data_IF_249146746658
#
_entry.id   IF_249146746658
#
_cell.length_a   1.000
_cell.length_b   1.000
_cell.length_c   1.000
_cell.angle_alpha   90.00
_cell.angle_beta   90.00
_cell.angle_gamma   90.00
#
_symmetry.space_group_name_H-M   'P 1'
#
loop_
_entity.id
_entity.type
_entity.pdbx_description
1 polymer ?
#
# COMPACT_ATOMS: atom_id res chain seq x y z
N UNK A 1 7.56 17.97 4.39
CA UNK A 1 8.21 18.91 5.29
C UNK A 1 9.19 18.80 6.68
N UNK A 2 10.65 18.53 6.10
CA UNK A 2 11.72 17.95 7.00
C UNK A 2 12.20 19.02 8.26
N UNK A 3 11.30 20.21 8.41
CA UNK A 3 11.69 21.27 9.38
C UNK A 3 10.69 21.08 10.38
N UNK A 4 11.30 21.33 11.73
CA UNK A 4 10.62 20.55 12.69
C UNK A 4 9.40 21.95 12.86
N UNK A 5 7.95 22.03 13.21
CA UNK A 5 7.63 22.78 14.07
C UNK A 5 7.51 23.06 15.76
N UNK A 6 7.65 24.25 16.05
CA UNK A 6 7.65 24.56 17.38
C UNK A 6 5.90 24.44 17.61
N UNK A 7 5.55 23.68 18.87
CA UNK A 7 4.61 23.76 19.36
C UNK A 7 4.43 23.19 20.62
N UNK A 8 2.75 24.13 21.46
CA UNK A 8 3.04 23.99 22.69
C UNK A 8 2.53 22.26 22.80
N UNK A 9 3.09 21.33 23.82
CA UNK A 9 2.90 20.09 24.32
C UNK A 9 2.28 20.46 25.64
N UNK A 10 0.96 18.95 26.01
CA UNK A 10 0.45 19.11 26.71
C UNK A 10 1.18 19.30 28.06
N UNK A 11 1.85 19.35 28.25
CA UNK A 11 3.09 19.29 29.28
C UNK A 11 3.58 21.10 30.07
N UNK A 12 2.82 21.38 28.62
CA UNK A 12 2.93 22.96 28.94
C UNK A 12 4.25 23.69 27.99
N UNK A 13 5.52 22.79 27.87
CA UNK A 13 6.70 23.03 27.52
C UNK A 13 6.70 22.89 25.66
N UNK A 14 7.35 23.98 25.07
CA UNK A 14 7.38 23.95 23.78
C UNK A 14 8.44 23.02 23.19
N UNK A 15 7.90 22.32 22.20
CA UNK A 15 8.79 21.34 21.52
C UNK A 15 9.02 21.46 19.96
N UNK A 16 10.57 20.83 19.26
CA UNK A 16 10.32 20.71 18.07
C UNK A 16 9.53 19.37 17.73
N UNK A 17 8.39 20.12 17.06
CA UNK A 17 7.76 18.53 16.43
C UNK A 17 7.84 18.16 14.98
N UNK A 18 8.06 17.15 14.57
CA UNK A 18 7.81 16.68 13.10
C UNK A 18 6.97 15.63 13.34
N UNK A 19 5.91 15.83 12.40
CA UNK A 19 5.09 15.06 11.62
C UNK A 19 5.07 13.58 11.15
N UNK A 20 5.24 12.74 11.46
CA UNK A 20 5.10 11.37 10.49
C UNK A 20 3.80 10.80 10.57
N UNK A 21 3.21 9.49 9.18
CA UNK A 21 2.20 8.74 9.30
C UNK A 21 2.88 7.36 10.10
N UNK A 22 2.06 6.81 10.59
CA UNK A 22 1.91 5.69 11.06
C UNK A 22 1.57 4.16 9.73
N UNK A 23 1.80 3.29 9.84
CA UNK A 23 1.61 2.23 9.03
C UNK A 23 -0.38 2.72 8.79
N UNK A 24 -0.62 2.51 7.38
CA UNK A 24 -1.75 2.73 7.39
C UNK A 24 -2.21 1.72 6.65
N UNK A 25 -3.39 1.03 7.12
CA UNK A 25 -4.05 -0.36 7.51
C UNK A 25 -5.38 -0.18 6.66
N UNK A 26 -5.53 -0.51 5.62
CA UNK A 26 -6.48 -0.45 4.72
C UNK A 26 -6.74 -1.96 3.90
N UNK A 27 -8.00 -1.81 3.27
CA UNK A 27 -8.19 -2.82 2.25
C UNK A 27 -8.38 -2.76 0.97
N UNK A 28 -7.73 -4.43 0.48
CA UNK A 28 -6.75 -3.86 -1.09
C UNK A 28 -7.28 -3.28 -2.28
N UNK A 29 -8.48 -2.72 -2.72
CA UNK A 29 -8.93 -1.86 -3.19
C UNK A 29 -8.44 -0.13 -2.43
N UNK A 30 -8.69 0.09 -1.53
CA UNK A 30 -7.76 1.22 -0.62
C UNK A 30 -6.64 1.40 -1.10
N UNK A 31 -6.07 0.14 -0.62
CA UNK A 31 -4.39 0.20 -0.97
C UNK A 31 -4.22 0.93 -2.32
N UNK A 32 -4.99 0.04 -3.36
CA UNK A 32 -4.55 0.59 -4.78
C UNK A 32 -4.55 1.92 -5.39
N UNK A 33 -5.86 2.14 -4.65
CA UNK A 33 -6.40 3.77 -4.78
C UNK A 33 -5.01 5.08 -3.75
N UNK A 34 -4.91 4.59 -2.89
CA UNK A 34 -4.19 5.63 -2.07
C UNK A 34 -2.64 5.46 -2.34
N UNK A 35 -1.74 4.29 -3.14
CA UNK A 35 -0.53 4.46 -3.37
C UNK A 35 -0.17 4.06 -4.81
N UNK A 36 -1.44 4.19 -5.91
CA UNK A 36 -1.47 4.64 -7.13
C UNK A 36 -0.90 3.52 -7.86
N UNK A 37 -1.04 2.42 -7.65
CA UNK A 37 -0.77 1.77 -8.77
C UNK A 37 -2.26 0.44 -9.10
N UNK A 38 -1.85 -0.14 -10.16
CA UNK A 38 -2.76 -0.86 -10.64
C UNK A 38 -3.34 -1.95 -9.97
N UNK A 39 -4.65 -2.32 -10.10
CA UNK A 39 -4.89 -3.21 -9.53
C UNK A 39 -4.66 -4.90 -10.18
N UNK A 40 -4.29 -5.77 -8.79
CA UNK A 40 -3.69 -6.78 -8.89
C UNK A 40 -1.89 -6.81 -8.92
N UNK A 41 -1.36 -5.93 -8.64
CA UNK A 41 0.13 -5.25 -8.37
C UNK A 41 0.26 -5.61 -6.79
N UNK A 42 1.24 -5.40 -6.32
CA UNK A 42 2.06 -5.14 -5.09
C UNK A 42 1.90 -3.81 -4.73
N UNK A 43 1.58 -3.13 -3.58
CA UNK A 43 2.03 -1.79 -3.36
C UNK A 43 3.04 -1.17 -2.43
N UNK A 44 4.10 -2.45 -2.07
CA UNK A 44 5.08 -2.50 -1.49
C UNK A 44 6.03 -2.84 -2.16
N UNK A 45 6.28 -3.80 -3.32
CA UNK A 45 7.45 -4.19 -4.17
C UNK A 45 7.02 -4.28 -5.61
N UNK A 46 8.18 -4.54 -6.47
CA UNK A 46 7.74 -4.44 -7.76
C UNK A 46 8.04 -5.69 -7.92
N UNK A 47 6.82 -6.85 -7.40
CA UNK A 47 6.92 -8.43 -8.03
C UNK A 47 5.86 -8.28 -9.44
N UNK A 48 6.10 -9.12 -9.93
CA UNK A 48 5.30 -8.97 -11.32
C UNK A 48 3.49 -9.71 -10.68
N UNK A 49 3.00 -9.00 -11.26
CA UNK A 49 1.12 -9.67 -10.48
C UNK A 49 0.99 -10.98 -10.78
N UNK A 50 2.13 -11.92 -11.94
CA UNK A 50 1.61 -13.37 -12.16
C UNK A 50 2.62 -14.01 -11.12
N UNK A 51 4.01 -13.24 -10.26
CA UNK A 51 4.23 -13.83 -9.11
C UNK A 51 4.77 -13.34 -7.89
N UNK A 52 3.68 -12.73 -7.41
CA UNK A 52 3.64 -12.10 -6.09
C UNK A 52 4.26 -12.55 -4.42
N UNK A 53 4.30 -13.91 -5.18
CA UNK A 53 5.53 -14.59 -4.08
C UNK A 53 6.92 -14.43 -4.09
N UNK A 54 6.98 -13.82 -5.76
CA UNK A 54 8.48 -14.04 -5.58
C UNK A 54 9.13 -12.50 -4.80
N UNK A 55 10.57 -12.38 -4.67
CA UNK A 55 10.88 -11.45 -3.92
C UNK A 55 11.22 -10.24 -4.76
N UNK A 56 10.25 -9.25 -4.83
CA UNK A 56 10.93 -7.70 -5.59
C UNK A 56 11.02 -7.79 -4.63
N UNK A 57 12.00 -6.50 -5.14
CA UNK A 57 13.04 -4.94 -4.50
C UNK A 57 11.50 -4.05 -4.39
N UNK A 58 11.53 -3.59 -2.99
CA UNK A 58 10.89 -2.72 -2.30
C UNK A 58 10.23 -1.50 -3.09
N UNK A 59 9.20 -1.12 -3.36
CA UNK A 59 8.38 -0.09 -4.38
C UNK A 59 8.79 1.30 -3.46
N UNK A 60 9.59 2.22 -3.52
CA UNK A 60 9.95 2.76 -3.06
C UNK A 60 9.24 4.73 -3.40
N UNK A 61 9.18 5.51 -2.78
CA UNK A 61 8.75 6.79 -3.36
C UNK A 61 9.95 7.26 -4.55
N UNK A 62 10.87 7.08 -3.85
CA UNK A 62 11.65 7.30 -5.02
C UNK A 62 11.86 6.55 -6.30
N UNK A 63 12.05 5.20 -6.09
CA UNK A 63 11.94 4.86 -7.58
C UNK A 63 10.90 4.70 -7.97
N UNK A 64 9.51 5.11 -7.62
CA UNK A 64 7.93 5.73 -8.32
C UNK A 64 8.47 6.88 -9.32
N UNK A 65 8.98 8.06 -8.42
CA UNK A 65 9.58 9.58 -8.90
C UNK A 65 10.82 9.51 -10.34
N UNK A 66 11.33 8.39 -9.81
CA UNK A 66 12.17 8.41 -11.40
C UNK A 66 11.55 7.64 -12.09
N UNK A 67 10.79 6.29 -11.95
CA UNK A 67 10.03 5.55 -13.01
C UNK A 67 8.92 6.91 -13.88
N UNK A 68 8.12 7.54 -13.25
CA UNK A 68 7.32 8.58 -13.76
C UNK A 68 7.98 9.74 -14.83
N UNK A 69 9.48 9.95 -14.13
CA UNK A 69 10.28 10.80 -14.68
C UNK A 69 10.75 10.26 -16.26
N UNK A 70 11.04 9.38 -16.04
CA UNK A 70 11.77 8.33 -17.30
C UNK A 70 10.67 8.26 -18.63
N UNK A 71 9.89 7.44 -17.99
CA UNK A 71 8.95 6.15 -18.42
C UNK A 71 7.77 7.20 -19.33
N UNK A 72 7.26 6.63 -20.67
CA UNK A 72 5.59 7.29 -21.21
C UNK A 72 4.44 6.14 -20.05
N UNK A 73 3.40 7.02 -19.70
CA UNK A 73 2.63 7.17 -18.73
C UNK A 73 2.01 4.97 -18.99
N UNK A 74 2.07 4.61 -21.06
CA UNK A 74 1.57 3.52 -20.82
C UNK A 74 2.53 2.38 -20.43
N UNK A 75 3.95 2.62 -20.41
CA UNK A 75 4.63 1.39 -19.88
C UNK A 75 4.83 1.52 -18.75
N UNK A 76 4.74 2.90 -17.72
CA UNK A 76 4.15 2.79 -16.29
C UNK A 76 3.48 1.96 -16.11
N UNK A 77 2.57 1.70 -16.54
CA UNK A 77 0.72 1.30 -16.42
C UNK A 77 1.15 -0.25 -16.50
N UNK A 78 1.62 -0.41 -17.80
CA UNK A 78 1.86 -2.14 -18.68
C UNK A 78 2.83 -3.02 -17.63
N UNK A 79 3.76 -2.09 -18.11
CA UNK A 79 5.08 -3.35 -17.28
C UNK A 79 5.51 -2.62 -15.63
N UNK A 80 4.77 -1.52 -14.89
CA UNK A 80 5.49 -1.31 -13.78
C UNK A 80 4.05 -1.43 -12.62
N UNK A 81 3.11 -1.59 -13.40
CA UNK A 81 1.95 -1.12 -12.55
C UNK A 81 1.40 0.19 -11.49
N UNK A 82 2.24 0.97 -12.05
CA UNK A 82 2.07 2.32 -11.38
C UNK A 82 0.88 3.32 -12.68
N UNK A 83 0.43 4.09 -11.95
CA UNK A 83 -0.33 5.39 -12.59
C UNK A 83 0.22 6.49 -12.13
N UNK A 84 0.62 6.67 -13.19
CA UNK A 84 1.43 8.40 -13.10
C UNK A 84 0.10 9.53 -13.09
N UNK A 85 -0.51 9.48 -13.22
CA UNK A 85 -1.69 10.55 -13.02
C UNK A 85 -2.53 10.54 -11.69
N UNK A 86 -1.96 9.67 -10.67
CA UNK A 86 -2.03 9.44 -9.04
C UNK A 86 -1.21 10.12 -8.34
N UNK A 87 -1.40 10.91 -7.64
CA UNK A 87 -0.30 11.64 -6.61
C UNK A 87 -0.64 11.03 -5.24
N UNK A 88 0.07 10.14 -4.50
CA UNK A 88 0.03 9.72 -3.42
C UNK A 88 -0.29 11.27 -2.30
N UNK A 89 -1.09 10.76 -1.33
CA UNK A 89 -1.70 12.08 -0.24
C UNK A 89 -0.24 12.32 0.75
N UNK A 90 0.61 10.97 0.87
CA UNK A 90 1.73 11.16 1.33
C UNK A 90 3.05 12.06 1.16
N UNK A 91 2.72 12.39 -0.26
CA UNK A 91 3.95 12.87 -1.16
C UNK A 91 4.29 14.42 -0.02
N UNK A 92 3.16 14.86 0.28
CA UNK A 92 3.64 16.15 1.33
C UNK A 92 3.83 16.28 2.78
N UNK A 93 4.57 14.60 3.01
CA UNK A 93 4.65 14.39 4.45
C UNK A 93 6.28 14.38 4.34
N UNK A 94 6.50 14.74 5.15
CA UNK A 94 7.81 14.14 5.47
C UNK A 94 8.37 13.10 5.83
N UNK A 95 9.72 12.84 5.01
CA UNK A 95 9.82 11.42 5.49
C UNK A 95 8.90 9.87 5.83
N UNK A 96 7.62 10.13 4.48
CA UNK A 96 6.72 9.43 4.56
C UNK A 96 6.59 8.96 3.16
N UNK A 97 6.55 7.27 3.11
CA UNK A 97 6.19 6.79 1.90
C UNK A 97 5.61 5.59 2.04
N UNK A 98 3.89 5.86 1.23
CA UNK A 98 2.98 4.80 1.39
C UNK A 98 3.46 3.66 0.89
N UNK A 99 3.73 3.32 -0.08
CA UNK A 99 4.28 2.00 -0.47
C UNK A 99 5.30 1.28 0.65
N UNK A 100 5.66 1.93 1.60
CA UNK A 100 6.40 1.39 3.27
C UNK A 100 5.57 1.11 4.13
N UNK A 101 4.63 2.56 4.06
CA UNK A 101 3.49 2.55 5.35
C UNK A 101 2.13 1.68 4.75
N UNK A 102 2.18 0.51 3.66
CA UNK A 102 0.85 0.10 3.66
C UNK A 102 1.54 -1.40 4.93
N UNK A 103 0.36 -1.33 5.63
CA UNK A 103 0.00 -2.27 6.22
C UNK A 103 -1.15 -3.31 5.91
N UNK A 104 -1.09 -4.68 6.31
CA UNK A 104 -2.23 -5.69 5.78
C UNK A 104 -3.48 -5.53 7.21
N UNK A 105 -4.52 -5.22 6.28
CA UNK A 105 -5.64 -5.27 7.09
C UNK A 105 -5.71 -7.30 7.29
N UNK A 106 -5.14 -7.39 8.33
CA UNK A 106 -5.67 -9.13 9.01
C UNK A 106 -7.19 -9.66 9.15
N UNK A 107 -7.86 -8.54 9.75
CA UNK A 107 -8.95 -8.68 10.00
C UNK A 107 -10.29 -8.48 8.52
N UNK A 108 -10.00 -7.86 7.33
CA UNK A 108 -10.53 -8.07 6.30
C UNK A 108 -10.08 -9.20 5.21
N UNK A 109 -8.44 -8.87 5.04
CA UNK A 109 -7.66 -10.05 4.15
C UNK A 109 -8.07 -11.83 4.67
N UNK A 110 -7.56 -11.67 6.00
CA UNK A 110 -7.67 -13.06 6.77
C UNK A 110 -8.99 -13.66 6.62
N UNK A 111 -9.69 -12.84 7.85
CA UNK A 111 -10.43 -13.34 8.36
C UNK A 111 -12.00 -13.37 7.72
N UNK A 112 -12.30 -12.14 7.28
CA UNK A 112 -13.22 -12.29 5.89
C UNK A 112 -12.93 -12.70 4.68
N UNK A 113 -12.03 -12.00 4.18
CA UNK A 113 -11.26 -12.67 2.51
C UNK A 113 -11.39 -14.24 2.66
N UNK A 114 -9.74 -14.69 3.34
CA UNK A 114 -9.39 -16.29 3.02
C UNK A 114 -10.20 -17.19 3.87
N UNK A 115 -10.94 -16.68 5.23
CA UNK A 115 -11.08 -17.91 5.88
C UNK A 115 -13.08 -17.65 5.78
N UNK A 116 -13.85 -16.98 5.73
CA UNK A 116 -15.07 -16.82 5.47
C UNK A 116 -15.72 -17.42 4.02
N UNK A 117 -14.99 -16.36 3.23
CA UNK A 117 -15.62 -16.03 2.39
C UNK A 117 -15.06 -17.46 1.19
N UNK A 118 -14.12 -17.78 1.45
CA UNK A 118 -13.22 -19.31 0.29
C UNK A 118 -13.46 -20.26 1.36
N UNK A 119 -12.57 -20.68 3.00
CA UNK A 119 -12.46 -21.37 3.07
C UNK A 119 -13.75 -22.49 3.86
N UNK A 120 -14.22 -21.56 4.50
CA UNK A 120 -16.06 -22.07 4.93
C UNK A 120 -16.81 -22.52 3.84
N UNK A 121 -16.83 -21.58 2.82
CA UNK A 121 -17.38 -22.00 1.26
C UNK A 121 -16.45 -23.69 0.66
N UNK A 122 -15.61 -23.65 0.98
CA UNK A 122 -15.72 -24.68 -0.25
C UNK A 122 -15.27 -26.05 1.01
N UNK A 123 -15.36 -25.92 2.47
CA UNK A 123 -15.35 -27.06 3.07
C UNK A 123 -17.64 -27.17 3.16
N UNK A 124 -18.04 -26.68 3.18
CA UNK A 124 -19.84 -26.85 2.93
C UNK A 124 -20.00 -27.35 1.30
N UNK A 125 -19.07 -26.60 0.36
CA UNK A 125 -19.45 -27.56 -1.05
C UNK A 125 -19.04 -29.09 -0.97
N UNK A 126 -17.44 -29.10 -0.13
CA UNK A 126 -17.35 -30.74 -0.30
C UNK A 126 -18.15 -31.30 0.95
N UNK A 127 -18.22 -31.08 2.08
CA UNK A 127 -19.07 -31.94 2.49
C UNK A 127 -20.78 -31.90 1.80
N UNK A 128 -21.70 -31.00 1.31
CA UNK A 128 -22.71 -31.13 0.79
C UNK A 128 -22.53 -32.23 -0.78
N UNK A 129 -21.49 -32.65 -0.96
CA UNK A 129 -21.00 -33.74 -2.02
C UNK A 129 -20.59 -34.92 -1.77
N UNK A 130 -20.60 -34.78 -0.40
CA UNK A 130 -20.50 -36.31 0.08
C UNK A 130 -21.52 -37.05 0.81
N UNK A 131 -22.96 -36.41 1.08
CA UNK A 131 -23.95 -36.59 1.23
C UNK A 131 -25.12 -35.99 0.47
#
# INVERSE_FOLDING_TARGET
MTMPQIMKCPDHHFCHIIFGLSPYTADYPEQVLISGIIQNWCGRCIAFPNDLNGSGAPQTLELTQALIEELPLGILWDEWGIDGNVVPFTDDFPCTDIHQLLALDLLHQLVKGTFKDHLVKWVRKYLELEY
#
